data_IF_098781675117
#
_entry.id   IF_098781675117
#
_cell.length_a   1.000
_cell.length_b   1.000
_cell.length_c   1.000
_cell.angle_alpha   90.00
_cell.angle_beta   90.00
_cell.angle_gamma   90.00
#
_symmetry.space_group_name_H-M   'P 1'
#
loop_
_entity.id
_entity.type
_entity.pdbx_description
1 polymer ?
#
# COMPACT_ATOMS: atom_id res chain seq x y z
N UNK A 1 -26.61 -8.16 20.73
CA UNK A 1 -25.12 -9.11 20.08
C UNK A 1 -24.27 -8.03 19.28
N UNK A 2 -23.15 -7.15 19.69
CA UNK A 2 -22.55 -6.58 18.91
C UNK A 2 -21.88 -7.75 17.93
N UNK A 3 -22.14 -7.56 16.16
CA UNK A 3 -21.23 -8.56 15.44
C UNK A 3 -19.81 -8.10 15.01
N UNK A 4 -19.36 -8.40 15.22
CA UNK A 4 -17.49 -8.30 15.29
C UNK A 4 -17.39 -7.46 13.86
N UNK A 5 -16.89 -6.14 13.50
CA UNK A 5 -16.99 -5.51 12.48
C UNK A 5 -16.35 -5.96 11.22
N UNK A 6 -17.09 -6.07 10.10
CA UNK A 6 -16.86 -6.51 8.84
C UNK A 6 -15.03 -6.28 8.16
N UNK A 7 -14.61 -7.21 7.65
CA UNK A 7 -13.01 -7.17 7.49
C UNK A 7 -13.07 -6.34 5.81
N UNK A 8 -12.35 -5.70 5.77
CA UNK A 8 -12.43 -5.03 4.50
C UNK A 8 -10.92 -4.55 4.06
N UNK A 9 -10.48 -5.46 3.35
CA UNK A 9 -9.26 -5.49 2.84
C UNK A 9 -9.08 -4.43 1.31
N UNK A 10 -8.41 -3.00 1.67
CA UNK A 10 -8.50 -2.76 0.26
C UNK A 10 -6.57 -2.67 -0.30
N UNK A 11 -6.66 -2.36 -1.55
CA UNK A 11 -5.50 -1.47 -2.35
C UNK A 11 -5.11 -0.78 -2.63
N UNK A 12 -4.42 0.41 -1.53
CA UNK A 12 -4.18 1.57 -2.07
C UNK A 12 -2.61 1.47 -3.04
N UNK A 13 -1.73 2.52 -2.81
CA UNK A 13 -0.81 3.09 -3.47
C UNK A 13 0.16 3.76 -2.36
N UNK A 14 1.80 3.12 -2.75
CA UNK A 14 2.52 3.77 -1.86
C UNK A 14 2.48 5.65 -1.70
N UNK A 15 2.24 5.81 -2.81
CA UNK A 15 2.54 7.04 -3.08
C UNK A 15 1.01 7.98 -2.82
N UNK A 16 0.16 7.27 -2.48
CA UNK A 16 -0.92 7.95 -1.09
C UNK A 16 -0.17 8.44 0.09
N UNK A 17 0.67 8.00 0.58
CA UNK A 17 1.54 8.65 1.56
C UNK A 17 2.48 9.28 1.02
N UNK A 18 2.58 10.15 -0.28
CA UNK A 18 3.28 11.36 -0.31
C UNK A 18 3.40 12.61 0.36
N UNK A 19 2.22 12.91 0.54
CA UNK A 19 1.73 14.03 1.53
C UNK A 19 2.60 13.87 2.92
N UNK A 20 2.98 12.84 3.64
CA UNK A 20 3.34 12.48 4.65
C UNK A 20 4.73 12.57 4.95
N UNK A 21 5.64 12.73 3.75
CA UNK A 21 7.07 12.52 3.55
C UNK A 21 7.63 13.61 3.12
N UNK A 22 9.04 13.96 3.29
CA UNK A 22 9.74 14.68 3.03
C UNK A 22 9.77 14.93 1.54
N UNK A 23 9.93 15.72 1.19
CA UNK A 23 9.25 16.37 -0.71
C UNK A 23 8.49 15.51 -1.13
N UNK A 24 7.41 14.33 -1.20
CA UNK A 24 6.55 14.23 -1.04
C UNK A 24 5.47 14.86 -1.57
N UNK A 25 5.17 16.10 -1.24
CA UNK A 25 4.51 17.00 -2.05
C UNK A 25 4.81 17.81 -3.31
N UNK A 26 6.27 17.86 -3.22
CA UNK A 26 7.04 18.43 -4.49
C UNK A 26 6.85 17.15 -5.45
N UNK A 27 6.94 16.38 -5.25
CA UNK A 27 7.10 14.68 -6.32
C UNK A 27 5.75 14.79 -6.56
N UNK A 28 4.72 14.67 -6.10
CA UNK A 28 3.34 15.19 -6.24
C UNK A 28 2.94 16.11 -7.09
N UNK A 29 3.12 17.64 -7.17
CA UNK A 29 3.57 18.26 -8.33
C UNK A 29 3.61 18.01 -9.36
N UNK A 30 4.82 17.59 -9.14
CA UNK A 30 5.80 17.07 -10.71
C UNK A 30 5.21 16.04 -11.58
N UNK A 31 4.38 15.12 -10.89
CA UNK A 31 3.88 13.88 -11.11
C UNK A 31 3.06 14.14 -12.20
N UNK A 32 2.55 13.30 -13.22
CA UNK A 32 1.48 13.17 -14.52
C UNK A 32 0.48 13.59 -13.84
N UNK A 33 -0.89 14.60 -14.80
CA UNK A 33 -2.11 14.58 -14.36
C UNK A 33 -2.72 12.86 -13.85
N UNK A 34 -2.53 12.18 -14.80
CA UNK A 34 -3.46 10.97 -14.43
C UNK A 34 -2.71 10.29 -13.10
N UNK A 35 -1.71 10.36 -12.82
CA UNK A 35 -1.03 9.50 -11.47
C UNK A 35 -1.53 10.84 -10.19
N UNK A 36 -2.08 12.08 -10.15
CA UNK A 36 -2.62 12.55 -9.08
C UNK A 36 -4.14 12.21 -9.30
N UNK A 37 -4.38 12.17 -10.37
CA UNK A 37 -6.36 12.28 -10.15
C UNK A 37 -6.39 9.84 -9.54
N UNK A 38 -5.33 9.61 -9.93
CA UNK A 38 -5.01 8.28 -9.26
C UNK A 38 -5.16 8.21 -7.96
N UNK A 39 -4.24 8.81 -7.58
CA UNK A 39 -3.97 9.05 -6.18
C UNK A 39 -4.74 10.04 -5.37
N UNK A 40 -5.18 10.70 -5.56
CA UNK A 40 -6.59 11.47 -5.37
C UNK A 40 -7.81 10.69 -4.95
N UNK A 41 -8.24 9.58 -5.63
CA UNK A 41 -9.05 8.88 -5.72
C UNK A 41 -8.84 7.40 -4.63
N UNK A 42 -7.28 7.30 -4.56
CA UNK A 42 -6.96 6.03 -3.69
C UNK A 42 -7.02 6.94 -2.24
N UNK A 43 -6.71 8.07 -2.32
CA UNK A 43 -6.84 8.73 -0.89
C UNK A 43 -8.23 8.91 -0.46
N UNK A 44 -9.67 9.26 -1.36
CA UNK A 44 -10.98 9.26 -1.04
C UNK A 44 -11.44 7.96 -0.38
N UNK A 45 -10.99 7.14 -1.01
CA UNK A 45 -11.15 5.65 0.00
C UNK A 45 -10.91 5.14 0.79
N UNK A 46 -9.45 5.79 0.83
CA UNK A 46 -8.91 5.39 2.29
C UNK A 46 -9.81 6.32 3.92
N UNK A 47 -9.94 7.61 3.06
CA UNK A 47 -10.62 8.33 4.22
C UNK A 47 -12.04 7.70 4.72
N UNK A 48 -12.57 7.31 3.74
CA UNK A 48 -14.04 6.61 3.96
C UNK A 48 -13.85 5.31 4.71
N UNK A 49 -12.94 4.71 4.64
CA UNK A 49 -12.71 3.16 5.19
C UNK A 49 -12.41 4.21 6.95
N UNK A 50 -11.54 5.07 6.88
CA UNK A 50 -11.01 5.56 7.70
C UNK A 50 -12.04 5.74 8.94
N UNK A 51 -13.47 6.72 8.33
CA UNK A 51 -14.51 7.30 8.99
C UNK A 51 -15.41 5.76 9.47
N UNK A 52 -15.48 4.99 8.61
CA UNK A 52 -16.55 4.14 8.82
C UNK A 52 -15.97 2.84 9.71
N UNK A 53 -14.55 2.81 10.82
CA UNK A 53 -14.85 1.97 11.38
C UNK A 53 -15.64 1.35 12.05
N UNK A 54 -16.83 1.90 12.88
CA UNK A 54 -18.15 1.16 13.73
C UNK A 54 -18.58 -0.06 13.12
N UNK A 55 -18.70 -0.34 11.97
CA UNK A 55 -18.96 -0.99 11.14
C UNK A 55 -18.16 -2.15 10.15
N UNK A 56 -17.28 -1.86 9.83
CA UNK A 56 -15.84 -2.02 9.19
C UNK A 56 -14.63 -2.09 10.04
N UNK A 57 -14.00 -3.37 9.73
CA UNK A 57 -12.52 -3.48 10.35
C UNK A 57 -11.63 -3.48 8.59
N UNK A 58 -11.00 -1.97 8.34
CA UNK A 58 -10.14 -2.00 7.12
C UNK A 58 -8.95 -1.93 7.48
N UNK A 59 -8.33 -2.55 6.25
CA UNK A 59 -6.81 -2.59 6.06
C UNK A 59 -6.12 -2.53 4.99
N UNK A 60 -5.52 -1.34 4.95
CA UNK A 60 -5.09 -0.79 4.07
C UNK A 60 -3.96 -1.22 3.51
N UNK A 61 -3.72 -2.12 2.52
CA UNK A 61 -2.74 -2.35 1.89
C UNK A 61 -1.72 -0.61 1.12
N UNK A 62 -0.81 -0.51 1.25
CA UNK A 62 -0.16 0.60 0.38
C UNK A 62 0.97 0.38 -0.44
N UNK A 63 0.97 -0.78 -1.32
CA UNK A 63 2.28 -1.36 -1.89
C UNK A 63 3.24 -0.28 -2.96
N UNK A 64 4.54 -0.15 -3.70
CA UNK A 64 4.99 0.38 -5.05
C UNK A 64 4.34 -0.22 -5.99
N UNK A 65 5.42 -0.25 -6.46
CA UNK A 65 5.27 -1.41 -7.61
C UNK A 65 5.14 -2.29 -7.67
N UNK A 66 3.82 -3.13 -8.01
CA UNK A 66 3.74 -4.77 -7.44
C UNK A 66 4.55 -5.35 -9.24
N UNK A 67 4.98 -6.20 -8.57
CA UNK A 67 5.49 -7.24 -9.92
C UNK A 67 5.32 -8.89 -9.29
N UNK A 68 5.47 -9.57 -10.83
CA UNK A 68 5.59 -10.86 -10.90
C UNK A 68 6.49 -11.26 -11.48
N UNK A 69 7.22 -12.35 -11.90
CA UNK A 69 8.29 -13.56 -12.82
C UNK A 69 7.38 -13.26 -14.08
N UNK A 70 5.90 -13.32 -14.22
CA UNK A 70 5.11 -13.70 -15.52
C UNK A 70 4.97 -11.86 -16.29
N UNK A 71 4.67 -11.03 -15.30
CA UNK A 71 5.31 -9.65 -15.90
C UNK A 71 6.46 -8.89 -16.21
N UNK A 72 6.76 -9.17 -17.35
CA UNK A 72 7.84 -8.55 -17.41
C UNK A 72 8.74 -7.08 -17.93
N UNK A 73 7.71 -6.29 -18.51
CA UNK A 73 7.86 -5.00 -18.69
C UNK A 73 7.74 -4.02 -17.25
N UNK A 74 7.62 -4.60 -16.13
CA UNK A 74 7.83 -3.96 -14.86
C UNK A 74 9.31 -4.00 -14.28
N UNK A 75 10.02 -5.10 -14.75
CA UNK A 75 11.22 -5.69 -14.17
C UNK A 75 12.48 -5.00 -14.41
N UNK A 76 12.82 -4.55 -15.51
CA UNK A 76 13.58 -3.35 -15.54
C UNK A 76 13.78 -2.45 -14.43
N UNK A 77 12.87 -1.97 -14.08
CA UNK A 77 12.58 -1.01 -13.11
C UNK A 77 12.82 -0.81 -11.26
N UNK A 78 12.80 -2.17 -11.44
CA UNK A 78 12.40 -2.51 -10.08
C UNK A 78 13.84 -2.39 -8.84
N UNK A 79 15.09 -2.40 -9.90
CA UNK A 79 16.28 -2.04 -9.21
C UNK A 79 16.49 -1.23 -8.61
N UNK A 80 16.09 -0.01 -9.58
CA UNK A 80 16.06 1.37 -8.93
C UNK A 80 15.26 1.86 -7.77
N UNK A 81 13.61 1.28 -7.80
CA UNK A 81 13.04 1.85 -6.86
C UNK A 81 14.10 1.01 -5.57
N UNK A 82 14.37 0.07 -5.55
CA UNK A 82 14.98 -1.12 -4.50
C UNK A 82 16.11 -0.45 -4.21
N UNK A 83 17.10 0.12 -4.84
CA UNK A 83 17.80 0.88 -4.42
C UNK A 83 18.02 2.25 -3.96
N UNK A 84 16.70 2.95 -4.47
CA UNK A 84 16.51 4.58 -4.32
C UNK A 84 15.67 4.38 -2.69
N UNK A 85 15.14 2.75 -2.48
CA UNK A 85 14.34 2.53 -1.16
C UNK A 85 15.52 2.31 -0.36
N UNK A 86 16.63 1.60 -0.63
CA UNK A 86 17.55 1.33 0.44
C UNK A 86 18.69 2.42 0.93
N UNK A 87 19.10 3.74 -0.31
CA UNK A 87 19.90 4.77 0.18
C UNK A 87 18.56 5.96 0.64
N UNK A 88 17.56 5.56 1.28
CA UNK A 88 16.45 6.10 2.21
C UNK A 88 15.61 7.16 1.32
N UNK A 89 15.97 7.26 -0.10
CA UNK A 89 14.86 8.20 -0.56
C UNK A 89 13.16 8.30 0.01
N UNK A 90 13.18 9.27 0.53
CA UNK A 90 11.86 9.35 1.44
C UNK A 90 10.61 8.95 0.45
N UNK A 91 9.96 9.24 -0.68
CA UNK A 91 9.04 8.94 -1.52
C UNK A 91 9.04 7.49 -2.39
N UNK A 92 9.99 7.08 -2.24
CA UNK A 92 10.12 5.55 -3.08
C UNK A 92 10.67 4.79 -2.03
N UNK A 93 9.49 3.81 -2.37
CA UNK A 93 8.86 2.43 -1.51
C UNK A 93 9.54 1.17 -2.43
N UNK A 94 10.14 0.16 -1.40
CA UNK A 94 10.59 -1.50 -1.99
C UNK A 94 9.29 -1.62 -2.54
N UNK A 95 9.97 -2.32 -4.38
CA UNK A 95 8.71 -2.82 -5.17
C UNK A 95 8.08 -4.52 -4.31
N UNK A 96 6.77 -4.56 -4.33
CA UNK A 96 6.47 -5.40 -3.82
C UNK A 96 5.65 -7.24 -4.92
N UNK A 97 6.28 -8.16 -4.78
CA UNK A 97 5.58 -8.80 -5.13
C UNK A 97 4.30 -9.19 -5.07
N UNK A 98 3.75 -10.16 -6.41
CA UNK A 98 2.25 -10.24 -6.52
C UNK A 98 2.36 -11.46 -5.41
N UNK A 99 2.40 -12.43 -4.94
CA UNK A 99 2.96 -13.02 -3.48
C UNK A 99 2.71 -12.63 -2.59
N UNK A 100 3.82 -11.91 -2.59
CA UNK A 100 3.76 -10.73 -0.80
C UNK A 100 2.53 -9.99 -0.54
N UNK A 101 2.03 -8.98 -1.18
CA UNK A 101 0.82 -8.52 -1.57
C UNK A 101 -0.37 -9.71 -0.90
N UNK A 102 -0.19 -10.88 -1.55
CA UNK A 102 -1.54 -11.33 -1.45
C UNK A 102 -1.45 -12.20 -0.10
N UNK A 103 -0.42 -12.68 -0.35
CA UNK A 103 -0.33 -13.40 1.28
C UNK A 103 -0.67 -12.31 2.70
N UNK A 104 -0.22 -11.50 2.47
CA UNK A 104 -0.35 -9.76 3.39
C UNK A 104 -2.10 -9.95 3.35
N UNK A 105 -2.35 -9.69 2.10
CA UNK A 105 -4.04 -9.77 2.27
C UNK A 105 -4.46 -10.87 3.19
N UNK A 106 -4.08 -11.95 2.70
CA UNK A 106 -4.75 -12.98 3.68
C UNK A 106 -4.40 -12.93 5.19
N UNK A 107 -2.72 -12.77 5.46
CA UNK A 107 -3.10 -12.25 7.15
C UNK A 107 -4.06 -11.13 7.64
N UNK A 108 -3.80 -10.49 6.84
CA UNK A 108 -4.73 -8.95 7.38
C UNK A 108 -6.62 -9.86 7.57
N UNK A 109 -6.87 -10.55 7.15
CA UNK A 109 -8.12 -11.17 6.70
C UNK A 109 -7.98 -12.10 8.36
N UNK A 110 -7.24 -12.33 7.74
CA UNK A 110 -7.42 -14.10 9.34
C UNK A 110 -7.09 -13.03 10.64
N UNK A 111 -6.41 -12.24 10.53
CA UNK A 111 -5.86 -11.14 12.04
C UNK A 111 -7.13 -10.55 12.24
N UNK A 112 -7.83 -10.56 13.03
CA UNK A 112 -9.26 -9.86 13.56
C UNK A 112 -8.68 -8.45 14.55
N UNK A 113 -7.26 -8.39 14.83
CA UNK A 113 -6.69 -7.12 15.40
C UNK A 113 -5.93 -6.24 14.65
N UNK A 114 -5.66 -7.08 13.12
CA UNK A 114 -5.06 -5.84 12.59
C UNK A 114 -5.95 -4.51 11.83
N UNK A 115 -6.03 -3.57 11.76
CA UNK A 115 -6.64 -2.24 11.06
C UNK A 115 -5.43 -1.41 10.64
N UNK A 116 -5.81 -0.53 9.81
CA UNK A 116 -5.50 0.79 9.46
C UNK A 116 -4.21 0.36 8.24
N UNK A 117 -3.06 0.80 8.03
CA UNK A 117 -2.18 1.68 6.67
C UNK A 117 -0.97 0.22 7.08
N UNK A 118 -0.96 -0.90 5.91
CA UNK A 118 0.42 -1.51 5.84
C UNK A 118 0.96 -0.93 4.76
N UNK A 119 2.70 -0.51 5.03
CA UNK A 119 3.46 -0.44 3.69
C UNK A 119 4.13 -1.48 3.54
N UNK A 120 5.28 -2.05 3.13
CA UNK A 120 5.89 -2.81 2.45
C UNK A 120 6.78 -3.73 3.20
N UNK A 121 6.85 -2.77 4.17
CA UNK A 121 7.63 -3.32 5.93
C UNK A 121 6.74 -4.09 6.05
N UNK A 122 5.41 -3.71 6.90
CA UNK A 122 4.46 -4.42 7.07
C UNK A 122 3.88 -5.72 5.92
N UNK A 123 3.52 -5.38 5.23
CA UNK A 123 3.48 -6.46 4.27
C UNK A 123 4.45 -7.57 4.60
N UNK A 124 5.60 -7.22 4.24
CA UNK A 124 6.66 -8.74 4.35
C UNK A 124 7.08 -9.00 5.80
N UNK A 125 6.62 -8.69 6.76
CA UNK A 125 6.08 -9.45 8.18
C UNK A 125 4.76 -9.92 8.10
N UNK A 126 3.80 -9.67 7.33
CA UNK A 126 2.28 -10.19 7.60
C UNK A 126 2.69 -11.52 6.56
N UNK A 127 3.44 -11.59 5.32
CA UNK A 127 3.26 -12.98 4.62
C UNK A 127 4.51 -13.89 5.48
N UNK A 128 5.09 -13.30 6.50
CA UNK A 128 5.37 -14.60 7.13
C UNK A 128 4.86 -15.77 8.10
N UNK A 129 3.23 -14.76 8.19
CA UNK A 129 2.60 -15.92 8.78
C UNK A 129 1.55 -16.86 8.18
N UNK A 130 1.46 -17.23 6.94
CA UNK A 130 0.65 -17.72 5.53
C UNK A 130 1.88 -18.56 4.79
#
# INVERSE_FOLDING_TARGET
PFSAPTPVMFVSAAEAGWPDVNFGPQVEEAAPGWLKEYLMAKRAVERELTSSRESIRPVMFRPSLIWSWTKFDVLPVIPVFNALNALGVPFVDKTVTVSTLSKAIMAGLEDDGLSGVQRFEQMEQLETRI
#
